data_IF_261963713739
#
_entry.id   IF_261963713739
#
_cell.length_a   1.000
_cell.length_b   1.000
_cell.length_c   1.000
_cell.angle_alpha   90.00
_cell.angle_beta   90.00
_cell.angle_gamma   90.00
#
_symmetry.space_group_name_H-M   'P 1'
#
loop_
_entity.id
_entity.type
_entity.pdbx_description
1 polymer ?
#
# COMPACT_ATOMS: atom_id res chain seq x y z
N UNK A 1 -1.25 14.13 -1.78
CA UNK A 1 -0.60 14.89 -3.03
C UNK A 1 -0.44 16.08 -3.27
N UNK A 2 0.84 17.05 -3.18
CA UNK A 2 1.22 17.76 -3.54
C UNK A 2 2.00 18.38 -4.94
N UNK A 3 2.76 18.23 -5.28
CA UNK A 3 3.69 17.98 -6.18
C UNK A 3 4.18 17.08 -6.59
N UNK A 4 4.89 16.89 -8.25
CA UNK A 4 5.65 15.85 -8.86
C UNK A 4 7.37 16.85 -9.27
N UNK A 5 8.46 16.61 -8.67
CA UNK A 5 9.80 17.20 -9.05
C UNK A 5 10.32 16.01 -10.17
N UNK A 6 10.90 16.84 -10.62
CA UNK A 6 12.39 15.62 -11.75
C UNK A 6 13.15 15.85 -11.29
N UNK A 7 13.97 14.27 -10.91
CA UNK A 7 14.94 14.45 -10.29
C UNK A 7 15.93 13.99 -11.36
N UNK A 8 15.51 13.82 -12.49
CA UNK A 8 16.86 13.22 -13.69
C UNK A 8 16.50 11.70 -14.04
N UNK A 9 17.93 11.08 -13.84
CA UNK A 9 17.77 9.38 -14.19
C UNK A 9 18.98 9.09 -13.36
N UNK A 10 19.35 7.95 -13.03
CA UNK A 10 20.48 7.52 -12.22
C UNK A 10 20.31 5.78 -12.11
N UNK A 11 21.02 5.23 -11.86
CA UNK A 11 21.56 4.15 -11.22
C UNK A 11 20.10 3.54 -10.15
N UNK A 12 19.49 2.83 -10.38
CA UNK A 12 18.90 2.21 -9.30
C UNK A 12 18.69 0.30 -9.49
N UNK A 13 18.53 0.10 -7.81
CA UNK A 13 18.13 -1.61 -8.17
C UNK A 13 17.12 -2.21 -7.64
N UNK A 14 15.97 -2.15 -8.85
CA UNK A 14 14.44 -2.79 -8.20
C UNK A 14 14.44 -3.73 -8.50
N UNK A 15 13.44 -4.75 -7.79
CA UNK A 15 12.99 -6.18 -7.92
C UNK A 15 11.76 -5.63 -9.19
N UNK A 16 12.25 -7.04 -9.95
CA UNK A 16 11.00 -7.07 -10.92
C UNK A 16 10.32 -8.34 -10.64
N UNK A 17 8.94 -8.48 -10.53
CA UNK A 17 8.22 -10.05 -10.43
C UNK A 17 8.61 -10.54 -12.09
N UNK A 18 8.37 -10.19 -13.56
CA UNK A 18 8.48 -10.44 -14.49
C UNK A 18 9.56 -11.81 -14.81
N UNK A 19 10.92 -11.14 -14.04
CA UNK A 19 11.92 -11.92 -13.75
C UNK A 19 12.13 -13.00 -12.20
N UNK A 20 11.44 -12.30 -11.85
CA UNK A 20 11.46 -13.01 -10.62
C UNK A 20 13.38 -12.52 -9.70
N UNK A 21 13.37 -11.17 -9.99
CA UNK A 21 14.78 -10.80 -9.79
C UNK A 21 14.83 -9.41 -9.55
N UNK A 22 16.00 -8.99 -8.57
CA UNK A 22 16.91 -7.77 -8.52
C UNK A 22 17.40 -7.20 -10.01
N UNK A 23 16.92 -6.18 -10.42
CA UNK A 23 17.63 -5.35 -11.57
C UNK A 23 17.99 -4.27 -11.40
N UNK A 24 19.44 -4.00 -11.77
CA UNK A 24 20.04 -2.51 -11.92
C UNK A 24 19.71 -1.88 -13.32
N UNK A 25 19.06 -0.42 -13.31
CA UNK A 25 18.60 0.18 -14.74
C UNK A 25 19.20 1.51 -13.83
N UNK A 26 19.03 2.35 -15.49
CA UNK A 26 19.71 3.46 -15.28
C UNK A 26 17.75 4.10 -15.48
N UNK A 27 17.34 4.82 -14.19
CA UNK A 27 15.81 4.12 -13.75
C UNK A 27 15.72 6.09 -14.14
N UNK A 28 14.26 6.54 -14.29
CA UNK A 28 13.83 7.83 -14.25
C UNK A 28 13.09 8.12 -13.40
N UNK A 29 13.62 9.35 -12.67
CA UNK A 29 13.73 9.47 -10.86
C UNK A 29 12.58 10.78 -10.83
N UNK A 30 11.58 10.60 -9.96
CA UNK A 30 10.85 11.78 -9.33
C UNK A 30 10.83 12.02 -7.73
N UNK A 31 10.60 12.90 -7.32
CA UNK A 31 10.33 13.22 -6.05
C UNK A 31 8.68 13.59 -6.01
N UNK A 32 7.97 12.63 -5.39
CA UNK A 32 6.80 13.04 -4.90
C UNK A 32 6.54 13.55 -3.49
N UNK A 33 6.02 14.95 -3.42
CA UNK A 33 5.91 15.51 -2.36
C UNK A 33 4.49 15.65 -1.84
N UNK A 34 4.16 15.34 -0.56
CA UNK A 34 2.55 15.12 0.21
C UNK A 34 2.63 16.63 1.10
N UNK A 35 1.16 16.67 1.24
CA UNK A 35 1.05 17.87 2.08
C UNK A 35 1.56 17.71 3.77
N UNK A 36 1.51 16.23 4.00
CA UNK A 36 2.20 16.10 5.31
C UNK A 36 3.64 16.14 5.86
N UNK A 37 3.90 16.82 4.62
CA UNK A 37 5.61 16.66 4.79
C UNK A 37 6.31 15.87 4.50
N UNK A 38 5.85 14.23 3.97
CA UNK A 38 6.21 13.33 2.99
C UNK A 38 6.90 13.22 2.02
N UNK A 39 7.98 12.54 1.73
CA UNK A 39 8.43 12.76 0.38
C UNK A 39 8.70 11.55 0.14
N UNK A 40 8.69 10.68 -1.46
CA UNK A 40 8.96 9.67 -2.17
C UNK A 40 9.55 9.55 -2.77
N UNK A 41 10.55 8.95 -3.69
CA UNK A 41 11.14 8.85 -4.48
C UNK A 41 10.57 7.83 -5.54
N UNK A 42 9.86 8.28 -6.81
CA UNK A 42 9.47 7.30 -7.50
C UNK A 42 10.38 7.24 -9.16
N UNK A 43 10.78 5.66 -8.67
CA UNK A 43 11.69 4.78 -10.04
C UNK A 43 10.78 4.73 -11.20
N UNK A 44 11.05 4.88 -12.14
CA UNK A 44 10.29 4.28 -13.09
C UNK A 44 11.24 3.45 -14.06
N UNK A 45 10.85 2.30 -14.40
CA UNK A 45 12.35 2.07 -15.23
C UNK A 45 12.38 2.02 -17.05
N UNK A 46 13.15 2.57 -17.05
CA UNK A 46 13.78 2.49 -18.94
C UNK A 46 13.27 2.05 -19.59
N UNK A 47 12.55 1.45 -19.91
CA UNK A 47 11.69 0.42 -20.58
C UNK A 47 10.73 0.78 -21.09
N UNK A 48 9.67 2.38 -20.19
CA UNK A 48 8.86 3.44 -20.57
C UNK A 48 9.45 4.87 -21.19
N UNK A 49 10.92 4.60 -21.92
CA UNK A 49 11.12 5.38 -23.02
C UNK A 49 11.75 6.26 -22.67
N UNK A 50 11.16 7.55 -23.21
CA UNK A 50 11.27 8.76 -22.72
C UNK A 50 10.85 9.97 -21.33
N UNK A 51 11.52 9.99 -20.73
CA UNK A 51 11.02 11.00 -19.27
C UNK A 51 9.30 11.78 -19.22
N UNK A 52 9.64 11.99 -20.37
CA UNK A 52 7.90 12.67 -20.68
C UNK A 52 6.87 11.36 -20.19
N UNK A 53 7.28 10.45 -20.69
CA UNK A 53 6.24 8.99 -20.77
C UNK A 53 6.22 9.08 -19.05
N UNK A 54 7.32 8.77 -18.79
CA UNK A 54 7.80 7.98 -17.55
C UNK A 54 6.80 8.96 -16.42
N UNK A 55 7.13 10.47 -16.46
CA UNK A 55 6.43 11.62 -15.61
C UNK A 55 5.08 10.91 -15.53
N UNK A 56 4.02 10.87 -16.81
CA UNK A 56 2.82 10.11 -16.72
C UNK A 56 2.41 9.64 -15.75
N UNK A 57 3.24 8.34 -16.13
CA UNK A 57 3.50 7.11 -14.79
C UNK A 57 3.03 7.33 -13.69
N UNK A 58 4.55 8.19 -13.42
CA UNK A 58 4.91 9.05 -11.70
C UNK A 58 3.89 9.37 -11.11
N UNK A 59 3.43 10.82 -12.10
CA UNK A 59 2.30 11.04 -11.41
C UNK A 59 0.78 10.66 -10.96
N UNK A 60 0.88 9.81 -11.98
CA UNK A 60 -0.72 8.98 -11.63
C UNK A 60 -0.63 8.09 -10.22
N UNK A 61 0.30 7.45 -10.44
CA UNK A 61 0.64 6.52 -9.05
C UNK A 61 0.99 7.73 -7.61
N UNK A 62 1.42 8.49 -7.99
CA UNK A 62 1.52 9.45 -6.80
C UNK A 62 0.70 10.11 -6.44
N UNK A 63 -0.65 10.45 -7.41
CA UNK A 63 -1.67 11.01 -6.66
C UNK A 63 -2.79 10.11 -6.18
N UNK A 64 -2.69 8.68 -6.24
CA UNK A 64 -3.49 7.79 -5.83
C UNK A 64 -2.66 7.09 -4.67
N UNK A 65 -1.62 7.59 -4.22
CA UNK A 65 -0.65 7.19 -3.05
C UNK A 65 -0.96 7.98 -1.90
N UNK A 66 -0.95 9.06 -2.45
CA UNK A 66 -1.02 10.66 -2.20
C UNK A 66 -2.59 10.75 -1.21
N UNK A 67 -3.87 9.66 -1.48
CA UNK A 67 -4.79 9.49 -1.06
C UNK A 67 -4.71 8.32 0.20
N UNK A 68 -3.60 7.42 0.42
CA UNK A 68 -3.68 6.54 1.62
C UNK A 68 -3.13 7.37 3.08
N UNK A 69 -3.70 7.11 4.04
CA UNK A 69 -3.64 7.78 5.41
C UNK A 69 -1.53 7.81 5.30
N UNK A 70 -1.23 8.92 6.15
CA UNK A 70 0.22 9.23 6.65
C UNK A 70 0.72 7.79 7.02
N UNK A 71 -0.39 7.46 7.83
CA UNK A 71 0.25 5.94 8.86
C UNK A 71 0.73 4.78 7.36
N UNK A 72 0.39 4.81 6.36
CA UNK A 72 0.35 4.21 6.01
C UNK A 72 1.24 4.43 4.34
N UNK A 73 1.86 6.12 4.11
CA UNK A 73 3.09 6.31 3.40
C UNK A 73 4.37 6.40 4.24
N UNK A 74 4.44 7.03 5.87
CA UNK A 74 5.79 6.98 6.43
C UNK A 74 6.61 6.22 6.27
N UNK A 75 6.43 5.16 5.67
CA UNK A 75 7.79 4.01 6.08
C UNK A 75 7.98 3.66 4.26
N UNK A 76 7.16 4.67 3.48
CA UNK A 76 7.29 3.84 2.30
C UNK A 76 8.48 5.44 1.55
N UNK A 77 9.72 4.60 1.33
CA UNK A 77 10.59 5.65 0.53
C UNK A 77 10.68 5.42 -0.51
N UNK A 78 10.20 4.34 -1.59
CA UNK A 78 10.64 4.57 -2.84
C UNK A 78 8.98 3.58 -3.22
N UNK A 79 8.79 4.03 -4.64
CA UNK A 79 7.53 3.25 -5.60
C UNK A 79 8.82 2.75 -6.55
N UNK A 80 8.81 1.90 -7.37
CA UNK A 80 9.25 1.29 -8.28
C UNK A 80 7.73 0.49 -9.18
N UNK A 81 8.31 1.45 -10.52
CA UNK A 81 7.04 1.32 -11.68
C UNK A 81 7.82 0.74 -12.80
N UNK A 82 7.01 -0.19 -13.22
CA UNK A 82 7.49 -1.47 -14.18
C UNK A 82 5.98 -1.85 -15.48
N UNK A 83 6.62 -2.02 -16.65
CA UNK A 83 5.35 -2.58 -17.17
C UNK A 83 5.09 -3.89 -16.79
N UNK A 84 3.96 -4.53 -17.63
CA UNK A 84 3.91 -5.97 -17.35
C UNK A 84 2.35 -5.92 -16.24
N UNK A 85 2.10 -7.30 -16.05
CA UNK A 85 1.00 -7.38 -15.61
C UNK A 85 0.83 -8.44 -14.16
N UNK A 86 2.70 -8.61 -13.37
CA UNK A 86 2.51 -9.11 -12.51
C UNK A 86 1.74 -8.38 -11.39
N UNK A 87 1.02 -8.91 -10.26
CA UNK A 87 0.69 -8.46 -8.63
C UNK A 87 1.63 -7.26 -8.74
N UNK A 88 1.05 -6.78 -7.72
CA UNK A 88 1.59 -5.58 -6.65
C UNK A 88 2.66 -6.12 -5.60
N UNK A 89 3.77 -5.69 -5.10
CA UNK A 89 4.10 -5.45 -3.97
C UNK A 89 4.02 -4.09 -3.01
N UNK A 90 4.33 -4.43 -1.40
CA UNK A 90 5.11 -3.49 -0.52
C UNK A 90 5.96 -4.50 0.15
N UNK A 91 6.37 -3.68 1.53
CA UNK A 91 7.45 -3.85 2.49
C UNK A 91 8.83 -3.45 1.69
N UNK A 92 9.96 -3.76 2.57
CA UNK A 92 11.26 -2.66 2.49
C UNK A 92 11.23 -1.66 2.15
N UNK A 93 10.38 -0.80 2.84
CA UNK A 93 10.59 0.29 2.50
C UNK A 93 9.66 0.99 1.28
N UNK A 94 9.07 -0.12 0.24
CA UNK A 94 8.74 0.32 -1.07
C UNK A 94 7.17 -0.05 -1.64
N UNK A 95 6.51 0.23 -2.24
CA UNK A 95 5.57 -0.19 -3.18
C UNK A 95 6.15 -0.49 -4.47
N UNK A 96 5.66 -1.45 -5.08
CA UNK A 96 6.12 -2.15 -6.22
C UNK A 96 5.04 -2.43 -7.31
N UNK A 97 4.75 -1.80 -8.93
CA UNK A 97 3.94 -1.49 -9.58
C UNK A 97 4.22 -1.89 -10.92
N UNK A 98 3.56 -2.57 -11.33
CA UNK A 98 3.33 -3.18 -12.61
C UNK A 98 1.69 -2.63 -13.46
N UNK A 99 2.19 -1.60 -14.43
CA UNK A 99 1.19 -0.61 -14.84
C UNK A 99 -0.39 -1.47 -15.70
N UNK A 100 0.48 -2.67 -16.23
CA UNK A 100 -0.66 -3.70 -16.89
C UNK A 100 -1.67 -4.17 -15.57
N UNK A 101 -1.20 -4.81 -14.47
CA UNK A 101 -2.08 -4.99 -13.56
C UNK A 101 -2.74 -4.05 -13.01
N UNK A 102 -2.18 -2.65 -12.95
CA UNK A 102 -2.86 -1.55 -12.43
C UNK A 102 -4.12 -1.59 -13.18
N UNK A 103 -4.12 -1.65 -14.39
CA UNK A 103 -5.12 -0.80 -14.91
C UNK A 103 -6.11 -2.61 -15.10
N UNK A 104 -5.86 -3.44 -14.65
CA UNK A 104 -6.98 -4.66 -14.12
C UNK A 104 -7.40 -3.91 -13.03
N UNK A 105 -6.94 -3.97 -11.74
CA UNK A 105 -7.37 -3.53 -10.78
C UNK A 105 -7.81 -2.42 -10.84
N UNK A 106 -7.91 -1.40 -11.76
CA UNK A 106 -8.44 -0.36 -11.61
C UNK A 106 -10.02 -0.40 -12.37
N UNK A 107 -10.13 -1.37 -13.54
CA UNK A 107 -11.39 -1.84 -14.37
C UNK A 107 -12.46 -2.89 -13.20
N UNK A 108 -11.53 -3.55 -12.02
CA UNK A 108 -12.31 -3.92 -11.11
C UNK A 108 -12.82 -3.57 -10.17
N UNK A 109 -11.93 -1.96 -10.04
CA UNK A 109 -12.64 -0.62 -8.70
C UNK A 109 -12.13 -1.21 -7.89
N UNK A 110 -10.68 -1.84 -7.80
CA UNK A 110 -9.82 -2.00 -6.20
C UNK A 110 -8.40 -1.54 -6.24
N UNK A 111 -7.80 -0.80 -7.10
CA UNK A 111 -6.53 -0.30 -7.31
C UNK A 111 -6.55 0.37 -6.05
N UNK A 112 -7.14 1.30 -5.64
CA UNK A 112 -6.76 2.05 -4.42
C UNK A 112 -6.90 0.73 -3.14
N UNK A 113 -7.87 0.14 -2.98
CA UNK A 113 -7.64 -1.18 -1.94
C UNK A 113 -6.65 -2.10 -2.07
N UNK A 114 -5.80 -2.58 -2.90
CA UNK A 114 -4.79 -2.76 -3.51
C UNK A 114 -3.64 -2.16 -2.90
N UNK A 115 -3.29 -0.83 -2.89
CA UNK A 115 -2.53 0.22 -2.45
C UNK A 115 -2.78 0.52 -0.91
N UNK A 116 -3.68 0.24 0.01
CA UNK A 116 -3.82 0.05 0.85
C UNK A 116 -3.06 -1.48 1.73
N UNK A 117 -3.34 -2.43 1.26
CA UNK A 117 -2.98 -3.95 1.45
C UNK A 117 -1.26 -3.31 1.31
N UNK A 118 -0.43 -3.14 0.28
CA UNK A 118 0.51 -3.26 -0.09
C UNK A 118 1.37 -1.95 1.31
N UNK A 119 0.72 -1.04 0.75
CA UNK A 119 1.47 0.21 1.77
C UNK A 119 1.30 -0.58 3.60
N UNK A 120 0.02 -1.01 3.91
CA UNK A 120 0.07 -1.75 5.15
C UNK A 120 1.32 -3.08 5.69
N UNK A 121 1.69 -3.67 4.21
CA UNK A 121 2.82 -4.27 4.93
C UNK A 121 4.22 -3.86 4.50
N UNK A 122 4.13 -2.48 3.89
CA UNK A 122 5.50 -1.76 4.12
C UNK A 122 5.63 -0.67 5.34
N UNK A 123 4.56 -0.17 5.70
CA UNK A 123 4.41 0.68 6.66
C UNK A 123 4.15 -0.04 8.18
N UNK A 124 3.40 -0.98 8.52
CA UNK A 124 2.83 -1.88 9.78
C UNK A 124 3.21 -2.75 10.06
N UNK A 125 3.76 -3.74 8.85
CA UNK A 125 4.52 -5.56 9.12
C UNK A 125 5.71 -5.25 10.07
N UNK A 126 5.94 -4.58 10.24
CA UNK A 126 7.63 -4.52 10.87
C UNK A 126 7.39 -4.08 11.88
N UNK A 127 6.37 -3.30 12.46
CA UNK A 127 6.04 -3.36 13.96
C UNK A 127 4.99 -3.95 14.65
N UNK A 128 4.24 -4.12 13.79
CA UNK A 128 2.69 -5.03 14.31
C UNK A 128 2.69 -6.26 14.11
N UNK A 129 2.96 -6.98 13.13
CA UNK A 129 2.69 -8.05 12.70
C UNK A 129 3.48 -9.34 13.71
N UNK A 130 4.12 -9.19 14.75
CA UNK A 130 4.44 -10.11 15.51
C UNK A 130 4.62 -9.29 17.06
N UNK A 131 3.44 -7.82 16.89
CA UNK A 131 3.32 -7.84 18.08
C UNK A 131 2.75 -8.14 19.29
N UNK A 132 2.94 -8.22 20.78
CA UNK A 132 2.03 -9.10 21.80
C UNK A 132 0.51 -8.56 21.53
N UNK A 133 0.54 -7.37 21.46
CA UNK A 133 -0.96 -6.54 21.17
C UNK A 133 -1.80 -7.51 20.26
N UNK A 134 -1.07 -7.18 18.75
CA UNK A 134 -2.16 -8.16 18.05
C UNK A 134 -1.65 -9.14 17.93
N UNK A 135 -1.15 -9.92 18.45
CA UNK A 135 -1.26 -11.49 18.34
C UNK A 135 -2.28 -11.88 19.19
N UNK A 136 -2.31 -11.26 20.51
CA UNK A 136 -3.66 -11.53 21.39
C UNK A 136 -4.87 -10.52 20.69
N UNK A 137 -4.56 -10.10 19.94
CA UNK A 137 -6.25 -9.50 19.14
C UNK A 137 -6.27 -10.21 18.54
N UNK A 138 -5.31 -11.00 17.36
CA UNK A 138 -5.80 -12.04 16.40
C UNK A 138 -6.15 -13.50 17.33
N UNK A 139 -5.47 -13.62 18.32
CA UNK A 139 -6.27 -15.54 19.05
C UNK A 139 -7.79 -14.43 19.47
N UNK A 140 -8.01 -13.84 20.01
CA UNK A 140 -9.25 -13.17 20.77
C UNK A 140 -10.11 -13.13 20.02
N UNK A 141 -10.05 -12.63 18.58
CA UNK A 141 -10.96 -13.03 17.88
C UNK A 141 -11.54 -14.49 17.40
N UNK A 142 -12.92 -14.31 16.43
CA UNK A 142 -13.53 -15.64 15.99
C UNK A 142 -13.17 -16.22 15.40
N UNK A 143 -12.39 -15.58 14.33
CA UNK A 143 -11.82 -15.90 13.23
C UNK A 143 -11.04 -14.59 12.15
N UNK A 144 -10.68 -15.11 11.23
CA UNK A 144 -9.62 -14.32 10.05
C UNK A 144 -10.63 -13.45 8.90
N UNK A 145 -10.46 -12.42 8.75
CA UNK A 145 -11.38 -11.42 7.61
C UNK A 145 -11.46 -11.73 6.73
N UNK A 146 -10.71 -13.05 5.89
CA UNK A 146 -10.31 -13.32 4.68
C UNK A 146 -9.21 -15.29 4.85
N UNK A 147 -9.85 -15.72 4.12
CA UNK A 147 -8.52 -17.23 3.69
C UNK A 147 -7.64 -16.81 3.57
N UNK A 148 -6.77 -16.02 3.16
CA UNK A 148 -5.52 -15.03 3.27
C UNK A 148 -4.94 -14.76 4.46
N UNK A 149 -5.57 -14.04 4.99
CA UNK A 149 -5.21 -13.72 6.14
C UNK A 149 -5.18 -15.03 7.38
N UNK A 150 -6.11 -15.96 7.12
CA UNK A 150 -6.23 -17.20 7.84
C UNK A 150 -5.02 -17.95 7.48
N UNK A 151 -4.55 -18.29 6.41
CA UNK A 151 -3.60 -19.11 5.95
C UNK A 151 -2.34 -18.97 6.22
N UNK A 152 -2.31 -17.42 5.96
CA UNK A 152 -0.84 -16.70 6.30
C UNK A 152 -0.63 -15.45 7.79
N UNK A 153 -1.01 -16.09 8.40
CA UNK A 153 -1.62 -14.96 10.08
C UNK A 153 -0.46 -13.84 10.50
N UNK A 154 0.71 -14.86 10.54
CA UNK A 154 1.82 -13.74 10.72
C UNK A 154 3.00 -12.84 9.77
N UNK A 155 1.84 -13.16 8.25
CA UNK A 155 2.79 -12.22 7.16
C UNK A 155 0.90 -11.26 6.40
N UNK A 156 -0.31 -11.72 6.39
CA UNK A 156 -0.88 -11.36 5.72
C UNK A 156 -1.78 -10.24 6.58
N UNK A 157 -2.28 -11.18 7.66
CA UNK A 157 -3.34 -10.50 8.53
C UNK A 157 -3.39 -9.50 8.69
N UNK A 158 -2.58 -8.26 9.21
CA UNK A 158 -2.55 -6.83 9.12
C UNK A 158 -3.04 -5.76 8.33
N UNK A 159 -2.38 -6.28 6.73
CA UNK A 159 -2.63 -5.39 5.37
C UNK A 159 -4.24 -6.18 5.39
N UNK A 160 -4.80 -7.48 5.17
CA UNK A 160 -5.95 -7.98 4.93
C UNK A 160 -7.25 -7.37 6.16
N UNK A 161 -6.11 -6.99 7.14
CA UNK A 161 -7.54 -6.46 8.36
C UNK A 161 -6.80 -4.77 8.19
N UNK A 162 -6.25 -4.07 7.78
CA UNK A 162 -6.41 -2.88 7.74
C UNK A 162 -7.29 -1.96 7.33
N UNK A 163 -7.30 -2.67 5.86
CA UNK A 163 -8.68 -1.98 4.75
C UNK A 163 -9.92 -2.42 5.41
N UNK A 164 -10.41 -3.44 6.23
CA UNK A 164 -11.53 -3.59 7.23
C UNK A 164 -12.07 -2.63 7.76
N UNK A 165 -10.71 -2.12 8.25
CA UNK A 165 -10.85 -1.37 9.68
C UNK A 165 -10.72 0.23 9.16
N UNK A 166 -10.57 0.61 7.87
CA UNK A 166 -10.36 1.68 7.23
C UNK A 166 -12.05 1.87 7.26
N UNK A 167 -12.65 1.22 6.45
CA UNK A 167 -14.00 1.15 5.84
C UNK A 167 -14.86 1.12 7.27
N UNK A 168 -14.73 0.76 8.05
CA UNK A 168 -15.76 0.23 9.54
C UNK A 168 -15.25 2.29 10.58
N UNK A 169 -14.06 2.83 10.76
CA UNK A 169 -13.53 3.73 11.34
C UNK A 169 -13.88 5.45 10.59
N UNK A 170 -13.36 5.24 8.98
CA UNK A 170 -13.17 6.13 8.30
C UNK A 170 -14.17 6.21 6.64
N UNK A 171 -14.88 5.23 6.58
CA UNK A 171 -15.44 5.11 5.36
C UNK A 171 -16.66 4.55 5.40
N UNK A 172 -17.65 4.17 6.69
CA UNK A 172 -18.42 3.15 6.72
C UNK A 172 -19.67 3.45 5.63
N UNK A 173 -19.68 4.92 5.03
CA UNK A 173 -20.90 5.32 3.96
C UNK A 173 -20.47 4.22 2.72
N UNK A 174 -19.23 3.60 2.26
CA UNK A 174 -19.16 3.50 1.53
C UNK A 174 -18.90 1.63 1.50
N UNK A 175 -19.66 1.47 2.67
CA UNK A 175 -19.56 -0.45 2.93
C UNK A 175 -21.76 -0.54 2.80
N UNK A 176 -22.12 -1.74 2.99
CA UNK A 176 -23.55 -2.39 3.23
C UNK A 176 -22.99 -2.25 4.56
N UNK A 177 -24.58 -2.01 5.20
CA UNK A 177 -24.75 -2.47 7.04
C UNK A 177 -24.66 -4.55 7.02
N UNK A 178 -24.74 -4.94 6.32
CA UNK A 178 -24.10 -6.35 6.51
C UNK A 178 -22.79 -6.19 6.54
N UNK A 179 -21.91 -5.97 5.27
CA UNK A 179 -20.73 -6.26 5.51
C UNK A 179 -19.81 -5.17 6.99
N UNK A 180 -20.75 -4.35 7.45
CA UNK A 180 -20.09 -3.67 8.58
C UNK A 180 -20.21 -4.81 9.87
N UNK A 181 -21.05 -4.90 9.66
CA UNK A 181 -21.71 -6.30 10.51
C UNK A 181 -20.65 -7.37 10.94
N UNK A 182 -20.48 -8.08 9.85
CA UNK A 182 -19.42 -8.85 9.31
C UNK A 182 -18.26 -8.76 9.72
N UNK A 183 -17.63 -7.60 9.63
CA UNK A 183 -16.67 -7.06 9.85
C UNK A 183 -16.07 -7.03 11.18
N UNK A 184 -17.14 -6.65 12.43
CA UNK A 184 -16.95 -6.13 13.36
C UNK A 184 -17.61 -7.43 14.68
N UNK A 185 -18.29 -8.64 13.66
CA UNK A 185 -18.20 -9.82 14.64
C UNK A 185 -17.21 -10.55 14.01
N UNK A 186 -16.38 -10.45 13.12
CA UNK A 186 -15.31 -11.13 12.98
C UNK A 186 -14.00 -10.91 13.49
N UNK A 187 -13.57 -9.30 13.39
CA UNK A 187 -12.59 -8.99 13.93
C UNK A 187 -12.11 -8.03 15.11
N UNK A 188 -13.13 -7.93 15.89
CA UNK A 188 -13.61 -6.87 16.99
C UNK A 188 -12.70 -6.54 17.87
N UNK A 189 -11.18 -7.26 18.01
CA UNK A 189 -10.58 -7.08 18.94
C UNK A 189 -9.14 -6.66 18.16
N UNK A 190 -8.99 -6.71 16.58
CA UNK A 190 -8.28 -6.45 16.00
C UNK A 190 -8.24 -4.84 15.80
N UNK A 191 -9.66 -4.22 15.39
CA UNK A 191 -10.17 -3.59 15.52
C UNK A 191 -9.56 -2.88 16.35
N UNK A 192 -10.27 -2.93 17.65
CA UNK A 192 -9.84 -2.03 19.17
C UNK A 192 -8.05 -2.48 19.18
N UNK A 193 -7.31 -3.19 18.67
CA UNK A 193 -5.85 -2.96 18.71
C UNK A 193 -5.20 -1.98 17.80
N UNK A 194 -5.46 -1.10 16.42
CA UNK A 194 -5.97 -0.74 15.61
C UNK A 194 -6.48 1.11 16.21
N UNK A 195 -7.18 0.81 16.72
CA UNK A 195 -7.53 2.29 17.50
C UNK A 195 -6.89 2.37 18.60
N UNK A 196 -5.93 1.58 19.17
CA UNK A 196 -5.44 2.07 20.37
C UNK A 196 -3.57 2.46 19.72
N UNK A 197 -3.68 2.33 18.81
CA UNK A 197 -2.38 3.00 17.69
C UNK A 197 -2.31 4.32 17.19
N UNK A 198 -1.20 5.24 17.78
CA UNK A 198 -1.39 6.97 17.24
C UNK A 198 -1.19 7.07 16.03
N UNK A 199 -1.74 6.49 14.84
CA UNK A 199 -1.79 6.32 12.90
C UNK A 199 -2.35 7.83 13.05
N UNK A 200 -1.21 8.33 12.53
CA UNK A 200 -1.43 9.26 11.76
C UNK A 200 -2.85 9.21 10.24
N UNK A 201 -3.94 9.83 10.42
CA UNK A 201 -4.87 8.90 9.83
C UNK A 201 -5.32 10.34 8.78
N UNK A 202 -4.07 11.22 8.38
CA UNK A 202 -4.83 12.52 7.34
C UNK A 202 -4.51 11.86 5.58
N UNK A 203 -5.06 11.88 5.23
CA UNK A 203 -6.25 13.03 4.85
C UNK A 203 -7.56 12.73 5.40
N UNK A 204 -8.17 11.30 5.55
CA UNK A 204 -9.00 10.89 6.60
C UNK A 204 -9.76 11.85 8.04
N UNK A 205 -9.11 12.44 8.40
CA UNK A 205 -9.26 13.00 9.42
C UNK A 205 -8.49 14.53 9.39
#
# INVERSE_FOLDING_TARGET
FQDLSVAGQGSRTMFDRRVDGWITVEAHLFNANFDDGLSIEIQVNPEFGESATALVEAEKYARVIGRLPTALREDVETVWIHKGTEPFGGGNNNLLIHIGQADRYLQDGILEETFVHEAAHTSLDATHASAPGWLAAQSADPTFISTYARDFPGREDIAESFLPYLAIRYRLERISPSLANTIMQTMPNRIAYFDNQSFDMHPFE
#
